data_IF_231019019657
#
_entry.id   IF_231019019657
#
_cell.length_a   1.000
_cell.length_b   1.000
_cell.length_c   1.000
_cell.angle_alpha   90.00
_cell.angle_beta   90.00
_cell.angle_gamma   90.00
#
_symmetry.space_group_name_H-M   'P 1'
#
loop_
_entity.id
_entity.type
_entity.pdbx_description
1 polymer ?
#
# COMPACT_ATOMS: atom_id res chain seq x y z
N UNK A 1 30.33 -1.67 16.27
CA UNK A 1 30.10 -1.87 14.32
C UNK A 1 28.78 -2.35 14.82
N UNK A 2 27.41 -1.92 14.45
CA UNK A 2 26.20 -2.34 14.35
C UNK A 2 25.94 -3.08 13.23
N UNK A 3 26.05 -4.02 13.14
CA UNK A 3 25.60 -5.18 11.95
C UNK A 3 24.03 -5.08 11.86
N UNK A 4 23.56 -4.78 10.84
CA UNK A 4 22.32 -4.32 10.01
C UNK A 4 22.26 -5.22 9.29
N UNK A 5 20.98 -6.57 9.86
CA UNK A 5 20.83 -8.05 9.48
C UNK A 5 19.54 -7.25 8.49
N UNK A 6 19.87 -7.21 7.13
CA UNK A 6 18.69 -6.49 6.06
C UNK A 6 17.98 -7.99 5.79
N UNK A 7 16.98 -8.21 6.86
CA UNK A 7 15.54 -9.42 5.98
C UNK A 7 15.17 -8.32 5.19
N UNK A 8 15.35 -8.28 4.12
CA UNK A 8 14.61 -7.71 2.56
C UNK A 8 12.99 -8.71 2.88
N UNK A 9 12.56 -7.19 3.51
CA UNK A 9 11.38 -7.44 3.39
C UNK A 9 10.47 -7.15 2.08
N UNK A 10 9.71 -8.41 1.61
CA UNK A 10 8.47 -7.86 -0.02
C UNK A 10 7.37 -7.45 0.57
N UNK A 11 6.82 -6.34 0.30
CA UNK A 11 5.33 -6.03 0.47
C UNK A 11 4.66 -6.04 -1.04
N UNK A 12 3.37 -6.12 -0.80
CA UNK A 12 2.24 -6.44 -2.18
C UNK A 12 1.21 -5.57 -1.97
N UNK A 13 0.76 -5.05 -2.19
CA UNK A 13 -0.70 -4.06 -2.36
C UNK A 13 -1.94 -4.54 -3.14
N UNK A 14 -2.67 -4.75 -3.11
CA UNK A 14 -3.65 -5.54 -3.33
C UNK A 14 -4.72 -4.70 -2.95
N UNK A 15 -5.23 -4.02 -4.39
CA UNK A 15 -6.45 -3.49 -4.50
C UNK A 15 -7.72 -4.21 -5.26
N UNK A 16 -9.13 -4.40 -4.69
CA UNK A 16 -10.70 -4.74 -5.01
C UNK A 16 -11.50 -4.26 -4.68
N UNK A 17 -12.04 -4.27 -5.15
CA UNK A 17 -14.02 -3.63 -5.41
C UNK A 17 -14.51 -4.34 -4.11
N UNK A 18 -14.42 -5.60 -4.50
CA UNK A 18 -15.00 -6.65 -3.29
C UNK A 18 -14.69 -7.10 -1.95
N UNK A 19 -15.18 -6.59 -0.87
CA UNK A 19 -14.91 -6.80 0.83
C UNK A 19 -14.44 -8.06 0.88
N UNK A 20 -15.55 -9.11 0.51
CA UNK A 20 -15.39 -10.75 0.52
C UNK A 20 -14.52 -11.22 -0.07
N UNK A 21 -13.86 -10.79 -1.23
CA UNK A 21 -12.95 -11.78 -1.55
C UNK A 21 -11.59 -10.94 -0.90
N UNK A 22 -11.58 -9.60 -0.86
CA UNK A 22 -10.34 -8.97 -0.16
C UNK A 22 -9.78 -9.95 1.77
N UNK A 23 -11.25 -10.04 2.19
CA UNK A 23 -11.06 -10.87 3.45
C UNK A 23 -10.30 -12.19 2.85
N UNK A 24 -10.82 -12.71 2.56
CA UNK A 24 -10.72 -14.44 1.53
C UNK A 24 -8.99 -14.37 1.30
N UNK A 25 -7.99 -13.43 1.11
CA UNK A 25 -7.03 -12.78 0.22
C UNK A 25 -6.28 -13.00 1.47
N UNK A 26 -6.64 -11.90 2.49
CA UNK A 26 -6.06 -11.78 3.36
C UNK A 26 -5.78 -13.16 4.61
N UNK A 27 -6.84 -13.55 4.97
CA UNK A 27 -7.05 -15.19 5.33
C UNK A 27 -6.01 -16.12 4.65
N UNK A 28 -6.20 -16.17 3.68
CA UNK A 28 -4.88 -16.80 3.37
C UNK A 28 -4.32 -16.80 2.96
N UNK A 29 -3.84 -15.44 2.90
CA UNK A 29 -2.38 -14.85 3.57
C UNK A 29 -1.70 -15.26 5.12
N UNK A 30 -2.49 -14.83 5.45
CA UNK A 30 -2.31 -15.52 7.29
C UNK A 30 -1.86 -16.75 7.57
N UNK A 31 -3.02 -17.68 6.81
CA UNK A 31 -3.02 -19.05 6.79
C UNK A 31 -1.39 -19.62 6.33
N UNK A 32 -0.78 -18.85 5.20
CA UNK A 32 0.74 -18.86 4.95
C UNK A 32 1.43 -18.43 5.23
N UNK A 33 1.26 -18.00 6.78
CA UNK A 33 2.34 -16.89 7.51
C UNK A 33 2.59 -16.07 7.19
N UNK A 34 2.41 -15.47 5.81
CA UNK A 34 2.20 -13.61 5.42
C UNK A 34 1.73 -12.65 6.55
N UNK A 35 2.35 -11.81 6.90
CA UNK A 35 1.99 -10.68 7.38
C UNK A 35 0.84 -9.59 6.67
N UNK A 36 -0.62 -10.15 6.74
CA UNK A 36 -1.52 -9.20 5.89
C UNK A 36 -2.60 -8.81 6.87
N UNK A 37 -2.66 -7.44 6.32
CA UNK A 37 -3.95 -6.61 7.15
C UNK A 37 -4.51 -5.67 5.85
N UNK A 38 -5.99 -5.35 5.93
CA UNK A 38 -6.66 -4.24 5.19
C UNK A 38 -6.27 -3.08 6.02
N UNK A 39 -5.90 -2.05 4.98
CA UNK A 39 -5.65 -0.36 5.50
C UNK A 39 -7.29 0.33 5.65
N UNK A 40 -7.02 0.70 7.04
CA UNK A 40 -7.84 1.90 7.09
C UNK A 40 -7.89 2.79 6.24
N UNK A 41 -8.94 4.08 6.24
CA UNK A 41 -8.63 5.17 5.82
C UNK A 41 -7.54 6.12 5.49
N UNK A 42 -6.84 6.40 7.23
CA UNK A 42 -5.84 7.24 7.28
C UNK A 42 -4.69 6.21 6.68
N UNK A 43 -4.31 5.12 7.34
CA UNK A 43 -3.70 4.37 6.29
C UNK A 43 -2.99 4.36 5.04
N UNK A 44 -4.21 4.36 4.47
CA UNK A 44 -4.76 4.22 2.87
C UNK A 44 -4.39 6.01 2.26
N UNK A 45 -4.63 6.81 3.05
CA UNK A 45 -4.15 8.25 2.79
C UNK A 45 -2.84 8.59 3.16
N UNK A 46 -2.61 8.02 4.36
CA UNK A 46 -1.05 7.93 4.11
C UNK A 46 0.09 7.50 2.90
N UNK A 47 -0.48 6.27 2.78
CA UNK A 47 0.13 5.44 1.60
C UNK A 47 0.07 6.20 0.25
N UNK A 48 -0.81 6.80 -0.22
CA UNK A 48 -1.01 7.42 -1.28
C UNK A 48 -0.29 8.54 -1.39
N UNK A 49 -0.40 9.29 -0.14
CA UNK A 49 0.66 10.34 0.02
C UNK A 49 1.88 10.58 -0.46
N UNK A 50 2.59 9.02 0.48
CA UNK A 50 3.59 8.81 0.42
C UNK A 50 4.09 8.51 -0.81
N UNK A 51 3.66 7.90 -1.81
CA UNK A 51 3.51 7.05 -2.88
C UNK A 51 3.75 7.88 -4.31
N UNK A 52 2.71 9.57 -4.04
CA UNK A 52 2.76 10.31 -4.70
C UNK A 52 4.07 11.12 -4.18
N UNK A 53 4.41 11.59 -3.32
CA UNK A 53 6.01 11.70 -2.72
C UNK A 53 7.21 11.07 -3.48
N UNK A 54 6.99 10.08 -3.66
CA UNK A 54 7.95 8.98 -4.26
C UNK A 54 7.92 9.06 -6.01
N UNK A 55 6.71 9.57 -6.44
CA UNK A 55 6.76 9.33 -7.71
C UNK A 55 7.30 11.16 -8.38
N UNK A 56 6.90 11.91 -7.41
CA UNK A 56 7.38 13.23 -7.35
C UNK A 56 9.21 13.05 -7.45
N UNK A 57 9.75 12.59 -6.55
CA UNK A 57 11.05 12.50 -6.43
C UNK A 57 11.58 11.68 -7.63
N UNK A 58 11.18 10.74 -8.17
CA UNK A 58 11.70 10.05 -9.44
C UNK A 58 11.00 10.46 -10.90
N UNK A 59 10.47 12.27 -10.90
CA UNK A 59 10.20 13.09 -11.96
C UNK A 59 9.33 12.73 -12.93
N UNK A 60 8.25 11.37 -12.55
CA UNK A 60 7.16 11.37 -13.35
C UNK A 60 5.99 12.30 -12.61
N UNK A 61 5.41 13.56 -13.30
CA UNK A 61 4.19 14.25 -12.67
C UNK A 61 3.58 13.36 -13.30
N UNK A 62 2.68 13.54 -11.57
CA UNK A 62 1.09 12.81 -11.78
C UNK A 62 0.21 14.43 -11.95
N UNK A 63 -0.42 14.49 -12.29
CA UNK A 63 -1.32 15.64 -12.77
C UNK A 63 -2.58 16.29 -11.25
N UNK A 64 -1.92 16.77 -10.88
CA UNK A 64 -2.56 17.40 -9.78
C UNK A 64 -4.09 17.34 -9.30
N UNK A 65 -4.56 17.42 -10.75
CA UNK A 65 -6.35 17.00 -10.57
C UNK A 65 -6.44 15.74 -10.29
N UNK A 66 -5.76 14.71 -11.38
CA UNK A 66 -6.22 13.45 -10.69
C UNK A 66 -5.39 12.40 -9.19
N UNK A 67 -5.08 13.56 -8.59
CA UNK A 67 -4.99 13.00 -6.81
C UNK A 67 -5.59 13.29 -6.09
N UNK A 68 -6.63 14.70 -6.49
CA UNK A 68 -7.55 15.04 -5.96
C UNK A 68 -8.88 14.41 -6.07
N UNK A 69 -8.61 13.55 -7.28
CA UNK A 69 -9.90 12.75 -7.54
C UNK A 69 -9.75 11.51 -6.74
N UNK A 70 -8.51 11.01 -6.74
CA UNK A 70 -8.57 9.82 -5.77
C UNK A 70 -8.65 9.85 -4.31
N UNK A 71 -7.80 10.76 -3.65
CA UNK A 71 -8.31 11.45 -2.59
C UNK A 71 -9.75 11.68 -1.95
N UNK A 72 -10.83 11.93 -3.03
CA UNK A 72 -11.41 12.55 -2.88
C UNK A 72 -13.13 10.89 -3.11
N UNK A 73 -12.69 9.69 -3.04
CA UNK A 73 -13.59 8.52 -2.76
C UNK A 73 -12.91 8.10 -1.64
#
# INVERSE_FOLDING_TARGET
MFYYKTNKMKTIIIEGSDISNIKLIVELAQKLNFKAHILNSEEREDFALGNAMAQEETGEYINSDDLLIELSK
#
